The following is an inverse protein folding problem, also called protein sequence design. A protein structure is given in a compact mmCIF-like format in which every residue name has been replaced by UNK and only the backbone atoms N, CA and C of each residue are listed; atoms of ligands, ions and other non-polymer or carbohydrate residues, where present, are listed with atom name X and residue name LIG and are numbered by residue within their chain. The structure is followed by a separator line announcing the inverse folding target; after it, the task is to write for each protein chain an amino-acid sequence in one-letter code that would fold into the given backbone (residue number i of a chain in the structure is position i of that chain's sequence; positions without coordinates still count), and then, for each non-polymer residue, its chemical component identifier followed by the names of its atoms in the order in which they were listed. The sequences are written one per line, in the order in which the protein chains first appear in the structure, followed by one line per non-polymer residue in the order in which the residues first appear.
data_IF_634604934535
#
_entry.id   IF_634604934535
#
_cell.length_a   1.000
_cell.length_b   1.000
_cell.length_c   1.000
_cell.angle_alpha   90.00
_cell.angle_beta   90.00
_cell.angle_gamma   90.00
#
_symmetry.space_group_name_H-M   'P 1'
#
loop_
_entity.id
_entity.type
_entity.pdbx_description
1 polymer ?
#
# COMPACT_ATOMS: atom_id res chain seq x y z
N UNK A 1 -52.65 44.72 -44.20
CA UNK A 1 -51.37 45.47 -43.44
C UNK A 1 -50.46 44.10 -42.91
N UNK A 2 -49.93 43.69 -43.31
CA UNK A 2 -49.75 42.21 -42.64
C UNK A 2 -47.68 42.71 -42.32
N UNK A 3 -47.74 42.88 -41.35
CA UNK A 3 -46.13 42.86 -41.13
C UNK A 3 -45.77 41.32 -41.13
N UNK A 4 -44.48 41.22 -41.47
CA UNK A 4 -43.54 39.46 -41.71
C UNK A 4 -42.10 40.60 -40.88
N UNK A 5 -42.24 38.94 -40.17
CA UNK A 5 -41.03 39.29 -38.82
C UNK A 5 -39.78 38.25 -39.36
N UNK A 6 -38.86 38.80 -40.46
CA UNK A 6 -37.67 37.56 -40.77
C UNK A 6 -36.85 37.00 -39.64
N UNK A 7 -36.49 36.23 -39.41
CA UNK A 7 -35.68 36.10 -38.32
C UNK A 7 -34.67 35.90 -38.92
N UNK A 8 -33.05 36.18 -37.97
CA UNK A 8 -31.84 36.24 -38.78
C UNK A 8 -31.39 35.01 -38.13
N UNK A 9 -30.91 33.62 -38.15
CA UNK A 9 -29.99 32.83 -37.50
C UNK A 9 -28.69 33.48 -38.26
N UNK A 10 -27.76 33.25 -37.07
CA UNK A 10 -26.17 33.63 -36.84
C UNK A 10 -25.80 32.09 -36.96
N UNK A 11 -25.13 31.70 -37.95
CA UNK A 11 -24.48 30.65 -37.59
C UNK A 11 -22.83 30.92 -37.72
N UNK A 12 -22.76 30.04 -36.14
CA UNK A 12 -21.24 30.53 -35.90
C UNK A 12 -20.59 28.69 -36.83
N UNK A 13 -19.24 29.44 -37.06
CA UNK A 13 -18.38 28.01 -37.71
C UNK A 13 -18.10 27.46 -37.01
N UNK A 14 -18.28 25.85 -37.01
CA UNK A 14 -17.22 24.53 -36.12
C UNK A 14 -15.90 25.05 -36.52
N UNK A 15 -15.24 25.23 -35.75
CA UNK A 15 -13.66 24.61 -35.67
C UNK A 15 -13.58 23.15 -35.39
N UNK A 16 -12.45 22.50 -36.61
CA UNK A 16 -12.45 20.85 -36.63
C UNK A 16 -10.75 21.10 -35.19
N UNK A 17 -10.54 20.23 -34.71
CA UNK A 17 -9.49 19.86 -33.97
C UNK A 17 -8.55 19.49 -35.00
N UNK A 18 -7.41 20.43 -34.95
CA UNK A 18 -6.10 20.10 -35.40
C UNK A 18 -5.27 19.08 -34.58
N UNK A 19 -5.57 18.09 -35.14
CA UNK A 19 -4.42 16.74 -34.73
C UNK A 19 -2.62 16.96 -35.72
N UNK A 20 -1.82 17.90 -34.09
CA UNK A 20 -0.90 17.85 -34.21
C UNK A 20 0.07 16.20 -34.47
N UNK A 21 1.23 16.15 -35.39
CA UNK A 21 1.37 14.67 -35.18
C UNK A 21 3.12 14.70 -34.63
N UNK A 22 3.27 14.33 -33.50
CA UNK A 22 4.36 14.40 -33.06
C UNK A 22 5.24 13.23 -33.74
N UNK A 23 6.30 13.95 -34.12
CA UNK A 23 7.46 13.47 -35.35
C UNK A 23 8.52 12.64 -34.07
N UNK A 24 8.40 11.49 -33.68
CA UNK A 24 10.09 10.70 -33.52
C UNK A 24 11.11 11.25 -33.85
N UNK A 25 11.65 11.69 -32.66
CA UNK A 25 13.11 11.58 -33.02
C UNK A 25 13.91 10.63 -31.68
N UNK A 26 14.49 9.47 -32.16
CA UNK A 26 15.28 8.79 -31.89
C UNK A 26 16.67 8.95 -31.46
N UNK A 27 16.85 9.75 -30.66
CA UNK A 27 18.44 9.84 -29.92
C UNK A 27 19.26 8.53 -29.52
N UNK A 28 20.19 8.41 -29.79
CA UNK A 28 21.18 7.08 -29.68
C UNK A 28 21.06 7.08 -28.25
N UNK A 29 21.29 5.52 -27.53
CA UNK A 29 21.22 5.14 -26.65
C UNK A 29 22.68 4.82 -26.60
N UNK A 30 23.45 6.06 -24.98
CA UNK A 30 24.91 5.43 -24.83
C UNK A 30 24.34 3.89 -23.93
N UNK A 31 25.73 3.27 -24.04
CA UNK A 31 25.39 2.09 -23.64
C UNK A 31 26.03 2.47 -22.25
N UNK A 32 24.85 1.88 -21.31
CA UNK A 32 25.12 1.51 -19.80
C UNK A 32 25.71 0.36 -19.51
N UNK A 33 26.45 0.27 -18.68
CA UNK A 33 27.21 -0.96 -17.88
C UNK A 33 26.29 -2.46 -17.81
N UNK A 34 25.88 -2.93 -18.43
CA UNK A 34 24.77 -4.62 -18.55
C UNK A 34 24.63 -4.66 -17.40
N UNK A 35 25.78 -4.74 -16.25
CA UNK A 35 25.70 -5.40 -14.63
C UNK A 35 25.35 -4.37 -13.48
N UNK A 36 24.85 -3.42 -13.30
CA UNK A 36 24.68 -2.61 -12.42
C UNK A 36 22.88 -2.24 -12.55
N UNK A 37 22.10 -3.42 -12.32
CA UNK A 37 20.53 -3.48 -12.52
C UNK A 37 20.01 -2.96 -11.05
N UNK A 38 19.18 -2.05 -11.25
CA UNK A 38 18.15 -1.73 -10.38
C UNK A 38 17.97 -2.28 -9.10
N UNK A 39 18.67 -2.34 -7.48
CA UNK A 39 18.01 -3.24 -6.42
C UNK A 39 17.08 -3.71 -6.35
N UNK A 40 16.09 -2.54 -6.80
CA UNK A 40 14.87 -2.77 -6.34
C UNK A 40 13.72 -1.69 -7.67
N UNK A 41 12.73 -2.19 -8.08
CA UNK A 41 11.99 -1.69 -8.79
C UNK A 41 10.06 -2.07 -8.87
N UNK A 42 9.78 -1.39 -8.96
CA UNK A 42 8.23 -2.31 -9.18
C UNK A 42 7.14 -2.04 -10.09
N UNK A 43 5.84 -2.53 -10.55
CA UNK A 43 5.07 -2.90 -11.28
C UNK A 43 3.33 -2.73 -10.76
N UNK A 44 3.19 -1.47 -11.64
CA UNK A 44 1.39 -2.21 -10.86
C UNK A 44 0.70 -2.29 -12.01
N UNK A 45 -0.77 -2.70 -11.39
CA UNK A 45 -1.48 -3.79 -12.50
C UNK A 45 -3.06 -3.02 -11.69
N UNK A 46 -3.25 -1.91 -12.49
CA UNK A 46 -4.75 -1.61 -12.01
C UNK A 46 -5.37 -1.75 -13.06
N UNK A 47 -6.88 -2.46 -12.38
CA UNK A 47 -8.08 -3.09 -12.54
C UNK A 47 -8.77 -1.65 -14.02
N UNK A 48 -8.93 -2.37 -14.76
CA UNK A 48 -10.02 -1.81 -16.12
C UNK A 48 -11.38 -1.60 -15.71
N UNK A 49 -11.88 -0.76 -16.25
CA UNK A 49 -13.62 -0.58 -16.42
C UNK A 49 -14.65 -1.88 -16.78
N UNK A 50 -15.30 -2.73 -16.79
CA UNK A 50 -15.79 -3.49 -17.62
C UNK A 50 -17.30 -2.88 -17.98
N UNK A 51 -17.62 -3.02 -19.14
CA UNK A 51 -18.73 -2.57 -19.70
C UNK A 51 -18.76 -0.74 -19.77
N UNK A 52 -20.20 -0.68 -20.74
CA UNK A 52 -20.24 0.46 -20.98
C UNK A 52 -21.44 1.57 -20.13
N UNK A 53 -20.10 2.82 -19.91
CA UNK A 53 -21.00 4.17 -19.44
C UNK A 53 -22.37 4.21 -18.08
N UNK A 54 -22.56 3.19 -17.68
CA UNK A 54 -23.97 3.11 -16.62
C UNK A 54 -23.37 2.53 -15.35
N UNK A 55 -23.13 1.17 -15.62
CA UNK A 55 -22.35 0.41 -14.50
C UNK A 55 -21.12 0.35 -14.73
N UNK A 56 -20.35 1.23 -13.76
CA UNK A 56 -18.55 0.93 -13.22
C UNK A 56 -18.54 -0.37 -12.77
N UNK A 57 -18.27 -1.44 -13.40
CA UNK A 57 -17.83 -2.41 -12.96
C UNK A 57 -16.48 -2.70 -12.83
N UNK A 58 -15.39 -2.94 -12.44
CA UNK A 58 -13.63 -3.23 -12.53
C UNK A 58 -13.89 -4.90 -12.70
N UNK A 59 -12.41 -4.89 -13.74
CA UNK A 59 -11.72 -6.36 -13.58
C UNK A 59 -11.36 -6.57 -12.06
N UNK A 60 -11.96 -8.08 -11.46
CA UNK A 60 -11.61 -8.44 -10.33
C UNK A 60 -10.30 -8.81 -10.43
N UNK A 61 -10.21 -8.61 -9.17
CA UNK A 61 -8.12 -8.87 -8.39
C UNK A 61 -7.63 -9.83 -9.15
N UNK A 62 -8.21 -11.21 -9.51
CA UNK A 62 -7.92 -12.33 -9.98
C UNK A 62 -7.53 -12.47 -11.36
N UNK A 63 -8.12 -11.67 -12.32
CA UNK A 63 -7.38 -10.72 -13.30
C UNK A 63 -6.22 -10.11 -13.13
N UNK A 64 -6.04 -8.90 -12.12
CA UNK A 64 -4.71 -8.49 -11.67
C UNK A 64 -3.29 -9.30 -12.01
N UNK A 65 -3.80 -10.27 -11.03
CA UNK A 65 -2.62 -11.57 -10.93
C UNK A 65 -2.52 -11.91 -12.49
N UNK A 66 -3.58 -12.65 -13.11
CA UNK A 66 -3.16 -12.74 -14.54
C UNK A 66 -1.88 -12.29 -15.18
N UNK A 67 -2.65 -10.71 -15.44
CA UNK A 67 -1.81 -9.63 -15.59
C UNK A 67 -0.55 -9.72 -15.48
N UNK A 68 -0.01 -9.81 -14.03
CA UNK A 68 1.10 -10.07 -13.22
C UNK A 68 1.53 -11.32 -13.84
N UNK A 69 1.15 -12.58 -14.02
CA UNK A 69 1.95 -13.45 -14.52
C UNK A 69 1.96 -13.06 -16.26
N UNK A 70 1.54 -12.83 -17.01
CA UNK A 70 1.97 -12.71 -18.21
C UNK A 70 3.12 -11.77 -18.60
N UNK A 71 2.95 -10.60 -17.39
CA UNK A 71 4.44 -9.74 -17.45
C UNK A 71 5.57 -10.50 -16.83
N UNK A 72 5.43 -11.24 -16.06
CA UNK A 72 6.55 -12.06 -15.56
C UNK A 72 7.26 -13.01 -16.49
N UNK A 73 6.26 -13.62 -17.45
CA UNK A 73 6.55 -14.20 -18.47
C UNK A 73 7.78 -13.60 -19.62
N UNK A 74 7.36 -12.56 -19.74
CA UNK A 74 7.74 -11.66 -20.72
C UNK A 74 9.39 -10.82 -20.08
N UNK A 75 9.04 -11.10 -18.83
CA UNK A 75 10.46 -9.85 -18.06
C UNK A 75 10.87 -10.98 -17.15
N UNK A 76 11.82 -12.19 -17.67
CA UNK A 76 12.57 -13.06 -16.77
C UNK A 76 13.64 -12.53 -16.02
N UNK A 77 13.48 -11.81 -16.58
CA UNK A 77 15.05 -11.01 -15.89
C UNK A 77 14.51 -10.31 -14.33
N UNK A 78 13.40 -10.31 -13.88
CA UNK A 78 12.82 -10.14 -12.31
C UNK A 78 12.41 -11.25 -11.72
N UNK A 79 12.96 -11.16 -10.55
CA UNK A 79 12.66 -11.89 -9.17
C UNK A 79 11.18 -11.15 -8.99
N UNK A 80 10.50 -11.57 -8.53
CA UNK A 80 9.25 -11.20 -7.50
C UNK A 80 9.56 -11.11 -5.73
N UNK A 81 9.79 -9.85 -5.03
CA UNK A 81 10.29 -9.80 -3.68
C UNK A 81 9.12 -9.56 -3.26
N UNK A 82 8.26 -9.27 -3.64
CA UNK A 82 6.61 -8.46 -2.70
C UNK A 82 5.75 -8.84 -3.84
N UNK A 83 4.26 -8.73 -3.01
CA UNK A 83 3.23 -8.00 -4.22
C UNK A 83 2.46 -7.58 -2.95
N UNK A 84 1.83 -6.41 -3.24
CA UNK A 84 1.19 -5.43 -2.60
C UNK A 84 -0.22 -4.76 -3.41
N UNK A 85 -1.37 -4.61 -2.45
CA UNK A 85 -2.40 -4.53 -2.38
C UNK A 85 -3.02 -2.65 -2.71
N UNK A 86 -2.63 -2.01 -4.01
CA UNK A 86 -2.93 -0.42 -3.78
C UNK A 86 -3.86 -0.08 -3.76
N UNK A 87 -4.39 1.01 -3.12
CA UNK A 87 -5.85 1.45 -2.69
C UNK A 87 -5.48 3.11 -3.49
N UNK A 88 -6.04 3.00 -4.37
CA UNK A 88 -6.40 4.55 -5.45
C UNK A 88 -7.66 4.77 -5.50
N UNK A 89 -7.63 6.75 -5.39
CA UNK A 89 -9.07 6.84 -5.62
C UNK A 89 -9.27 7.65 -7.21
N UNK A 90 -9.88 6.86 -7.69
CA UNK A 90 -10.25 6.71 -9.36
C UNK A 90 -10.94 8.50 -9.58
N UNK A 91 -10.90 9.23 -10.52
CA UNK A 91 -11.15 10.12 -10.97
C UNK A 91 -11.44 10.71 -12.05
N UNK A 92 -12.77 10.46 -12.48
CA UNK A 92 -13.49 10.57 -13.74
C UNK A 92 -12.71 10.61 -15.31
N UNK A 93 -12.14 11.64 -15.25
CA UNK A 93 -11.29 12.10 -16.77
C UNK A 93 -9.74 11.84 -16.72
N UNK A 94 -9.15 11.03 -15.93
CA UNK A 94 -7.87 10.26 -15.90
C UNK A 94 -7.54 9.30 -14.72
N UNK A 95 -7.28 7.79 -15.30
CA UNK A 95 -6.68 7.11 -14.26
C UNK A 95 -5.45 7.74 -13.69
N UNK A 96 -5.76 8.19 -12.27
CA UNK A 96 -4.60 8.76 -11.57
C UNK A 96 -3.40 7.81 -11.49
N UNK A 97 -2.96 7.47 -12.22
CA UNK A 97 -1.30 6.69 -11.83
C UNK A 97 -0.79 6.69 -10.79
N UNK A 98 -0.59 5.22 -9.60
CA UNK A 98 -0.34 5.61 -8.59
C UNK A 98 1.38 6.29 -8.75
N UNK A 99 1.70 6.10 -9.79
CA UNK A 99 3.13 6.56 -9.96
C UNK A 99 3.43 8.39 -9.83
N UNK A 100 1.86 9.01 -10.52
CA UNK A 100 2.12 10.73 -10.86
C UNK A 100 1.91 11.37 -9.55
N UNK A 101 0.88 11.08 -8.57
CA UNK A 101 0.40 11.44 -7.16
C UNK A 101 0.95 11.12 -6.20
N UNK A 102 1.66 11.67 -5.57
CA UNK A 102 2.03 12.10 -3.94
C UNK A 102 0.93 12.77 -3.09
N UNK A 103 0.00 13.02 -3.81
CA UNK A 103 -0.62 13.98 -3.12
C UNK A 103 -1.98 13.50 -3.41
N UNK A 104 -2.86 12.48 -2.89
CA UNK A 104 -4.49 12.24 -2.75
C UNK A 104 -5.60 12.88 -2.03
N UNK A 105 -6.24 13.76 -2.50
CA UNK A 105 -7.12 14.26 -2.04
C UNK A 105 -8.04 13.63 -1.26
N UNK A 106 -8.74 13.98 -0.36
CA UNK A 106 -9.71 13.32 0.11
C UNK A 106 -11.25 13.47 0.06
N UNK A 107 -11.96 12.62 0.32
CA UNK A 107 -13.80 12.43 0.18
C UNK A 107 -14.16 14.10 -0.75
N UNK A 108 -13.76 13.92 -1.71
CA UNK A 108 -14.85 14.86 -2.51
C UNK A 108 -15.92 14.62 -3.53
N UNK A 109 -15.55 13.20 -4.13
CA UNK A 109 -16.20 13.18 -4.84
C UNK A 109 -17.08 11.62 -5.31
N UNK A 110 -18.22 11.84 -5.95
CA UNK A 110 -18.86 10.23 -5.97
C UNK A 110 -17.77 9.18 -6.73
N UNK A 111 -16.53 9.42 -7.17
CA UNK A 111 -15.62 8.42 -7.96
C UNK A 111 -15.60 7.40 -6.66
N UNK A 112 -15.02 6.27 -7.06
CA UNK A 112 -14.87 4.79 -6.33
C UNK A 112 -13.70 4.95 -6.15
N UNK A 113 -12.77 4.60 -4.87
CA UNK A 113 -12.16 3.65 -4.62
C UNK A 113 -11.94 2.52 -5.29
N UNK A 114 -10.38 2.44 -5.75
CA UNK A 114 -9.89 0.96 -7.01
C UNK A 114 -8.73 0.41 -6.01
N UNK A 115 -8.76 -0.60 -5.78
CA UNK A 115 -7.69 -1.80 -5.68
C UNK A 115 -6.92 -2.18 -6.66
N UNK A 116 -5.72 -1.79 -6.82
CA UNK A 116 -4.49 -2.50 -8.05
C UNK A 116 -3.58 -3.49 -7.24
N UNK A 117 -2.85 -4.17 -7.94
CA UNK A 117 -1.93 -4.73 -7.55
C UNK A 117 -0.28 -4.06 -8.09
N UNK A 118 0.22 -4.58 -7.21
CA UNK A 118 1.75 -3.70 -6.93
C UNK A 118 2.99 -4.98 -7.00
N UNK A 119 3.82 -5.23 -8.33
CA UNK A 119 5.04 -5.89 -7.78
C UNK A 119 6.43 -5.39 -7.58
N UNK A 120 6.70 -5.64 -6.28
CA UNK A 120 8.31 -5.27 -5.75
C UNK A 120 9.29 -6.17 -6.45
N UNK A 121 9.90 -6.01 -7.47
CA UNK A 121 10.80 -6.35 -8.67
C UNK A 121 12.17 -6.02 -8.06
N UNK A 122 12.85 -7.12 -8.27
CA UNK A 122 14.61 -7.41 -8.15
C UNK A 122 15.08 -7.86 -9.24
N UNK A 123 16.03 -7.92 -9.58
CA UNK A 123 17.15 -8.57 -10.95
C UNK A 123 16.96 -9.64 -10.33
N UNK A 124 16.94 -10.46 -11.20
CA UNK A 124 17.15 -11.85 -11.24
C UNK A 124 18.41 -12.66 -10.94
N UNK A 125 18.89 -13.44 -10.16
CA UNK A 125 20.06 -13.87 -10.04
C UNK A 125 20.49 -14.85 -10.86
N UNK A 126 21.81 -14.36 -11.20
CA UNK A 126 22.35 -15.10 -12.38
C UNK A 126 22.71 -17.19 -12.25
N UNK A 127 22.36 -17.09 -11.33
CA UNK A 127 22.28 -18.90 -10.44
C UNK A 127 20.92 -19.14 -11.18
N UNK A 128 19.85 -19.00 -11.01
CA UNK A 128 18.16 -19.19 -11.72
C UNK A 128 17.85 -19.62 -12.76
N UNK A 129 19.08 -19.81 -13.88
CA UNK A 129 18.39 -19.74 -15.45
C UNK A 129 17.90 -21.31 -15.69
N UNK A 130 17.34 -21.86 -15.07
CA UNK A 130 16.70 -23.39 -14.78
C UNK A 130 14.98 -23.66 -14.42
N UNK A 131 14.94 -22.15 -13.83
CA UNK A 131 13.55 -22.36 -13.83
C UNK A 131 12.55 -21.56 -14.41
N UNK A 132 11.15 -21.80 -14.71
CA UNK A 132 10.56 -21.17 -15.88
C UNK A 132 10.35 -19.97 -15.08
N UNK A 133 9.61 -18.92 -15.73
CA UNK A 133 9.31 -17.63 -15.21
C UNK A 133 8.36 -17.48 -14.11
N UNK A 134 8.73 -16.74 -12.73
CA UNK A 134 7.93 -17.22 -11.82
C UNK A 134 6.55 -16.71 -11.99
N UNK A 135 5.64 -17.49 -11.64
CA UNK A 135 4.07 -17.27 -11.13
C UNK A 135 3.50 -17.22 -10.40
N UNK A 136 3.20 -15.90 -10.24
CA UNK A 136 2.12 -15.50 -8.62
C UNK A 136 1.01 -16.20 -8.83
N UNK A 137 0.63 -17.03 -7.72
CA UNK A 137 -1.19 -17.34 -6.88
C UNK A 137 -1.52 -16.16 -5.83
N UNK A 138 -2.64 -15.97 -5.45
CA UNK A 138 -3.36 -15.97 -4.33
C UNK A 138 -4.30 -16.72 -3.51
N UNK A 139 -4.01 -16.67 -2.36
CA UNK A 139 -5.61 -16.92 -1.61
C UNK A 139 -5.96 -15.72 -0.56
N UNK A 140 -7.70 -15.66 -0.32
CA UNK A 140 -7.95 -14.98 0.77
C UNK A 140 -9.12 -15.32 1.85
N UNK A 141 -8.57 -15.15 2.89
CA UNK A 141 -9.27 -15.96 3.92
C UNK A 141 -9.73 -14.25 4.78
N UNK A 142 -11.20 -14.60 4.69
CA UNK A 142 -12.28 -12.79 5.59
C UNK A 142 -11.84 -13.81 6.60
N UNK A 143 -12.68 -12.86 7.77
CA UNK A 143 -13.00 -13.06 9.36
C UNK A 143 -14.15 -13.52 9.30
N UNK A 144 -14.76 -14.59 9.75
CA UNK A 144 -15.84 -15.39 10.24
C UNK A 144 -16.68 -14.70 11.04
N UNK A 145 -17.99 -14.30 11.21
CA UNK A 145 -18.85 -14.36 11.97
C UNK A 145 -19.49 -15.31 12.93
N UNK A 146 -19.01 -14.94 13.99
CA UNK A 146 -19.26 -16.04 15.34
C UNK A 146 -20.88 -16.20 15.41
N UNK A 147 -21.75 -17.39 15.52
CA UNK A 147 -23.01 -17.37 15.92
C UNK A 147 -23.23 -16.49 16.97
N UNK A 148 -24.79 -16.01 16.76
CA UNK A 148 -24.97 -15.31 18.30
C UNK A 148 -25.28 -15.75 19.29
N UNK A 149 -25.25 -16.82 19.72
CA UNK A 149 -24.77 -17.88 20.87
C UNK A 149 -23.87 -17.50 21.48
N UNK A 150 -22.56 -17.45 20.98
CA UNK A 150 -21.36 -16.56 21.55
C UNK A 150 -21.18 -15.84 21.29
N UNK A 151 -21.82 -14.32 20.89
CA UNK A 151 -21.34 -13.25 20.65
C UNK A 151 -22.52 -12.47 22.36
N UNK A 152 -21.24 -12.60 22.81
CA UNK A 152 -21.86 -11.97 24.62
C UNK A 152 -22.50 -10.22 24.04
N UNK A 153 -23.73 -10.04 24.10
CA UNK A 153 -24.21 -8.57 24.14
C UNK A 153 -23.79 -7.81 23.03
N UNK A 154 -22.64 -8.13 22.12
CA UNK A 154 -22.67 -7.30 20.83
C UNK A 154 -22.57 -8.22 19.70
N UNK A 155 -23.73 -7.90 18.81
CA UNK A 155 -24.32 -8.88 17.24
C UNK A 155 -23.23 -8.56 16.26
N UNK A 156 -22.46 -8.41 16.39
CA UNK A 156 -21.30 -8.59 15.46
C UNK A 156 -19.85 -8.68 16.08
N UNK A 157 -19.70 -9.96 16.75
CA UNK A 157 -18.66 -10.45 16.80
C UNK A 157 -18.19 -11.54 15.39
N UNK A 158 -16.82 -11.38 15.04
CA UNK A 158 -16.13 -11.88 14.02
C UNK A 158 -14.63 -12.71 14.84
N UNK A 159 -14.51 -13.64 14.39
CA UNK A 159 -13.70 -14.77 14.90
C UNK A 159 -12.33 -13.63 15.12
N UNK A 160 -10.92 -13.88 16.24
CA UNK A 160 -9.94 -12.91 16.19
C UNK A 160 -8.71 -13.15 15.33
N UNK A 161 -7.82 -12.54 15.27
CA UNK A 161 -6.69 -12.71 14.00
C UNK A 161 -6.34 -14.15 14.54
N UNK A 162 -6.13 -14.42 15.62
CA UNK A 162 -5.47 -15.86 15.75
C UNK A 162 -6.22 -17.04 15.62
N UNK A 163 -7.58 -16.56 15.69
CA UNK A 163 -8.69 -17.58 15.39
C UNK A 163 -8.38 -17.75 13.64
N UNK A 164 -8.28 -17.03 13.44
CA UNK A 164 -8.36 -16.75 11.31
C UNK A 164 -7.16 -17.42 10.73
N UNK A 165 -5.70 -16.64 11.52
CA UNK A 165 -4.41 -17.62 11.15
C UNK A 165 -4.35 -18.97 11.56
N UNK A 166 -4.75 -19.68 12.71
CA UNK A 166 -5.00 -21.36 12.71
C UNK A 166 -6.44 -21.48 11.70
N UNK A 167 -7.35 -21.34 11.73
CA UNK A 167 -8.03 -22.14 10.45
C UNK A 167 -7.62 -21.96 9.16
N UNK A 168 -6.86 -21.01 8.43
CA UNK A 168 -5.98 -20.66 7.18
C UNK A 168 -4.56 -21.93 7.14
N UNK A 169 -4.04 -21.80 8.67
CA UNK A 169 -2.83 -22.90 8.35
C UNK A 169 -3.56 -24.53 8.72
N UNK A 170 -4.73 -24.35 9.27
CA UNK A 170 -5.52 -25.70 9.15
C UNK A 170 -5.69 -26.16 7.55
N UNK A 171 -6.38 -25.19 6.78
CA UNK A 171 -6.34 -25.51 5.69
C UNK A 171 -5.58 -25.55 4.84
N UNK A 172 -4.27 -24.78 5.04
CA UNK A 172 -3.04 -25.35 4.22
C UNK A 172 -2.54 -26.52 4.49
N UNK A 173 -2.53 -27.43 6.14
CA UNK A 173 -2.62 -29.00 6.03
C UNK A 173 -3.32 -29.77 5.25
N UNK A 174 -4.44 -29.21 5.07
CA UNK A 174 -5.53 -30.51 4.14
C UNK A 174 -5.23 -30.36 2.88
N UNK A 175 -4.66 -29.27 2.49
CA UNK A 175 -4.95 -29.05 0.75
C UNK A 175 -3.72 -27.73 0.55
N UNK A 176 -2.68 -28.11 0.96
CA UNK A 176 -1.30 -27.37 0.40
C UNK A 176 -1.58 -26.03 -0.56
N UNK A 177 -1.08 -25.11 -0.40
CA UNK A 177 -0.98 -23.99 -1.42
C UNK A 177 0.31 -25.10 -2.32
N UNK A 178 0.27 -24.40 -4.02
CA UNK A 178 0.95 -24.53 -4.51
C UNK A 178 2.27 -23.95 -4.22
N UNK A 179 3.51 -24.25 -3.58
CA UNK A 179 4.67 -23.30 -4.04
C UNK A 179 4.74 -22.90 -2.67
N UNK A 180 5.72 -21.49 -2.50
CA UNK A 180 5.87 -21.06 -1.22
C UNK A 180 5.08 -19.61 -0.90
N UNK A 181 5.38 -19.15 0.44
CA UNK A 181 4.69 -17.80 0.72
C UNK A 181 5.32 -16.77 0.26
N UNK A 182 5.03 -16.07 -1.15
CA UNK A 182 5.47 -14.75 -0.89
C UNK A 182 5.22 -13.63 0.19
N UNK A 183 3.97 -13.49 0.24
CA UNK A 183 3.76 -12.42 1.32
C UNK A 183 2.30 -12.22 1.65
N UNK A 184 2.31 -11.87 2.94
CA UNK A 184 1.15 -11.74 3.34
C UNK A 184 0.73 -10.49 4.34
N UNK A 185 -0.55 -10.12 3.17
CA UNK A 185 -1.29 -8.51 3.65
C UNK A 185 -2.32 -8.60 4.47
N UNK A 186 -2.45 -7.96 5.01
CA UNK A 186 -3.81 -7.20 5.87
C UNK A 186 -4.34 -6.32 5.59
N UNK A 187 -6.13 -6.64 4.48
CA UNK A 187 -6.57 -5.83 4.09
C UNK A 187 -7.93 -5.28 4.83
N UNK A 188 -7.48 -3.74 4.64
CA UNK A 188 -8.85 -3.03 5.41
C UNK A 188 -9.90 -2.85 4.02
N UNK A 189 -11.58 -4.07 5.11
CA UNK A 189 -12.19 -4.03 3.65
C UNK A 189 -13.77 -3.38 4.51
N UNK A 190 -14.49 -2.93 4.02
CA UNK A 190 -15.84 -2.99 4.15
C UNK A 190 -16.47 -3.83 4.45
N UNK A 191 -17.15 -4.17 4.99
CA UNK A 191 -17.91 -5.14 5.29
C UNK A 191 -19.57 -4.78 4.80
N UNK A 192 -20.18 -5.72 3.94
CA UNK A 192 -21.35 -5.11 2.98
C UNK A 192 -22.54 -6.06 3.71
N UNK A 193 -23.89 -5.82 3.71
CA UNK A 193 -24.86 -6.97 4.08
C UNK A 193 -24.55 -8.08 3.42
N UNK A 194 -23.89 -8.53 1.89
CA UNK A 194 -23.64 -9.41 0.84
C UNK A 194 -22.72 -9.61 1.69
N UNK A 195 -21.85 -9.50 2.72
CA UNK A 195 -20.27 -9.81 2.94
C UNK A 195 -19.28 -9.28 2.52
N UNK A 196 -18.12 -9.57 2.36
CA UNK A 196 -16.99 -9.23 2.06
C UNK A 196 -16.51 -10.13 0.84
N UNK A 197 -16.55 -9.45 -0.45
CA UNK A 197 -15.64 -9.74 -1.95
C UNK A 197 -13.99 -9.52 -1.23
N UNK A 198 -13.15 -10.23 -1.45
CA UNK A 198 -11.83 -9.68 -0.99
C UNK A 198 -11.07 -9.61 -2.91
N UNK A 199 -11.74 -10.26 -3.45
CA UNK A 199 -11.43 -10.20 -5.50
C UNK A 199 -12.00 -8.82 -6.00
N UNK A 200 -12.94 -8.33 -4.86
CA UNK A 200 -13.48 -6.83 -5.56
C UNK A 200 -12.27 -5.63 -5.50
N UNK A 201 -12.26 -5.41 -6.74
CA UNK A 201 -11.38 -4.05 -7.26
C UNK A 201 -11.98 -3.02 -6.73
N UNK A 202 -12.85 -2.57 -6.44
CA UNK A 202 -13.62 -1.65 -6.36
C UNK A 202 -14.98 -1.42 -5.57
N UNK A 203 -14.71 0.26 -4.80
CA UNK A 203 -15.54 0.12 -3.73
C UNK A 203 -16.39 2.03 -3.68
N UNK A 204 -17.06 1.77 -3.50
CA UNK A 204 -17.51 3.64 -3.31
C UNK A 204 -17.64 3.26 -1.32
N UNK A 205 -16.57 4.21 -1.34
CA UNK A 205 -17.08 4.58 0.32
C UNK A 205 -18.65 5.41 0.39
N UNK A 206 -19.16 5.00 1.66
CA UNK A 206 -20.63 4.70 1.92
C UNK A 206 -20.39 6.13 1.85
N UNK A 207 -21.70 6.78 1.84
CA UNK A 207 -22.23 8.39 1.97
C UNK A 207 -23.03 8.79 3.25
N UNK A 208 -21.79 7.76 4.09
CA UNK A 208 -22.28 8.12 5.72
C UNK A 208 -21.94 10.02 6.26
N UNK A 209 -21.86 10.60 5.14
CA UNK A 209 -22.11 12.28 5.39
C UNK A 209 -23.18 12.60 4.73
N UNK A 210 -24.18 11.99 4.52
CA UNK A 210 -25.52 12.76 4.40
C UNK A 210 -25.59 12.98 6.09
N UNK A 211 -25.47 13.93 6.29
CA UNK A 211 -25.82 14.76 7.05
C UNK A 211 -27.46 15.62 7.64
N UNK A 212 -28.04 15.22 6.31
CA UNK A 212 -29.39 15.15 5.98
C UNK A 212 -30.66 14.76 6.85
N UNK A 213 -29.66 13.73 7.34
CA UNK A 213 -30.74 12.54 7.45
C UNK A 213 -30.55 12.06 9.26
N UNK A 214 -30.94 12.23 10.22
CA UNK A 214 -30.19 11.69 11.53
C UNK A 214 -31.02 10.34 11.78
N UNK A 215 -31.36 9.48 10.87
CA UNK A 215 -31.58 8.02 10.55
C UNK A 215 -30.33 7.08 9.38
N UNK A 216 -29.30 8.18 9.43
CA UNK A 216 -28.40 7.56 8.61
C UNK A 216 -27.08 7.84 9.51
N UNK A 217 -27.20 7.22 10.76
CA UNK A 217 -26.02 6.82 11.79
C UNK A 217 -25.81 5.69 11.68
N UNK A 218 -25.73 4.93 10.30
CA UNK A 218 -25.25 3.59 9.82
C UNK A 218 -23.40 3.25 10.69
N UNK A 219 -23.66 2.29 11.14
CA UNK A 219 -22.16 2.00 11.81
C UNK A 219 -21.58 1.07 10.53
N UNK A 220 -20.30 1.31 10.04
CA UNK A 220 -19.93 0.31 9.16
C UNK A 220 -19.47 -0.22 9.41
N UNK A 221 -19.26 -1.85 9.23
CA UNK A 221 -18.26 -2.83 9.91
C UNK A 221 -17.03 -3.26 9.26
N UNK A 222 -15.75 -2.79 9.30
CA UNK A 222 -14.69 -3.01 8.41
C UNK A 222 -13.90 -4.69 8.56
N UNK A 223 -13.37 -5.33 8.01
CA UNK A 223 -12.62 -6.67 8.66
C UNK A 223 -11.25 -6.21 8.32
N UNK A 224 -10.41 -6.94 9.32
CA UNK A 224 -8.85 -7.44 8.28
C UNK A 224 -8.76 -8.52 7.79
N UNK A 225 -9.05 -8.31 6.20
CA UNK A 225 -8.77 -9.49 5.76
C UNK A 225 -7.46 -9.35 4.83
N UNK A 226 -6.81 -11.51 5.46
CA UNK A 226 -5.66 -11.67 5.22
C UNK A 226 -5.63 -12.25 3.34
N UNK A 227 -4.79 -11.64 2.95
CA UNK A 227 -4.45 -12.33 1.70
C UNK A 227 -3.14 -12.96 1.42
N UNK A 228 -2.96 -14.24 1.09
CA UNK A 228 -1.50 -14.66 0.69
C UNK A 228 -1.37 -14.78 -0.39
N UNK A 229 -0.36 -13.84 -0.70
CA UNK A 229 0.63 -14.07 -2.40
C UNK A 229 1.66 -15.47 -2.32
N UNK A 230 1.56 -16.31 -3.30
CA UNK A 230 2.52 -17.25 -3.62
C UNK A 230 3.15 -17.17 -4.84
N UNK A 231 4.47 -18.02 -4.93
CA UNK A 231 5.31 -18.62 -5.90
C UNK A 231 4.59 -19.96 -6.53
N UNK A 232 4.30 -20.10 -6.80
CA UNK A 232 3.37 -21.39 -7.79
C UNK A 232 4.91 -22.21 -8.14
N UNK A 233 4.58 -23.69 -7.45
CA UNK A 233 5.69 -24.69 -7.39
C UNK A 233 5.36 -25.86 -6.92
N UNK A 234 6.14 -26.88 -6.31
CA UNK A 234 5.67 -27.54 -5.31
C UNK A 234 5.25 -27.15 -3.98
N UNK A 235 4.61 -27.78 -3.37
CA UNK A 235 3.50 -27.13 -2.01
C UNK A 235 5.53 -27.29 -0.96
N UNK A 236 5.68 -26.45 -0.03
CA UNK A 236 6.56 -26.17 1.03
C UNK A 236 5.53 -26.24 2.12
N UNK A 237 4.98 -26.80 2.52
CA UNK A 237 3.99 -27.04 3.77
C UNK A 237 4.83 -25.63 4.79
N UNK A 238 4.43 -24.64 4.35
CA UNK A 238 4.73 -23.86 5.19
C UNK A 238 3.61 -23.37 5.92
N UNK A 239 4.07 -23.02 7.64
CA UNK A 239 2.97 -22.72 8.48
C UNK A 239 2.93 -21.17 8.65
N UNK A 240 2.31 -20.28 8.52
CA UNK A 240 2.36 -18.80 8.29
C UNK A 240 2.22 -18.13 9.93
N UNK A 241 2.93 -17.49 10.54
CA UNK A 241 2.80 -16.49 11.88
C UNK A 241 2.83 -15.31 11.49
N UNK A 242 2.07 -14.93 12.58
CA UNK A 242 2.25 -13.11 12.48
C UNK A 242 2.74 -12.67 14.05
N UNK A 243 3.77 -11.75 14.04
CA UNK A 243 3.94 -10.89 15.58
C UNK A 243 3.47 -9.47 15.09
N UNK A 244 2.72 -8.95 16.23
CA UNK A 244 2.85 -7.30 16.42
C UNK A 244 3.69 -6.71 17.24
N UNK A 245 3.86 -5.66 16.87
CA UNK A 245 4.34 -4.56 17.80
C UNK A 245 3.65 -3.16 17.36
N UNK A 246 2.82 -3.20 18.79
CA UNK A 246 2.06 -2.32 18.54
C UNK A 246 2.44 -1.10 19.46
N UNK A 247 2.57 -0.20 18.95
CA UNK A 247 3.50 1.27 19.82
C UNK A 247 2.94 1.27 21.20
N UNK A 248 3.80 1.72 22.11
CA UNK A 248 3.40 2.02 23.84
C UNK A 248 3.25 3.77 23.59
N UNK A 249 2.35 4.00 24.51
CA UNK A 249 1.62 5.10 24.69
C UNK A 249 3.06 5.51 25.35
N UNK A 250 3.59 7.03 25.21
CA UNK A 250 5.09 7.46 25.69
C UNK A 250 4.48 8.99 26.72
N UNK A 251 3.07 9.28 25.81
CA UNK A 251 2.36 10.40 27.07
C UNK A 251 1.10 10.27 26.83
N UNK A 252 -0.14 9.82 27.79
CA UNK A 252 -1.26 9.82 27.42
C UNK A 252 -2.00 11.03 27.05
N UNK A 253 -2.89 10.95 26.38
CA UNK A 253 -3.96 11.80 26.61
C UNK A 253 -4.30 12.74 27.39
N UNK A 254 -4.05 13.67 27.94
CA UNK A 254 -4.26 14.94 29.18
C UNK A 254 -6.01 15.81 28.94
N UNK A 255 -6.21 15.64 27.75
CA UNK A 255 -7.85 16.12 27.65
C UNK A 255 -8.25 15.66 26.10
N UNK A 256 -9.54 16.22 25.71
CA UNK A 256 -10.20 15.79 25.39
C UNK A 256 -9.92 16.45 23.62
N UNK A 257 -8.41 17.06 23.43
CA UNK A 257 -8.30 17.82 22.50
C UNK A 257 -7.01 17.23 22.51
N UNK A 258 -6.54 16.85 23.11
CA UNK A 258 -4.68 16.13 23.42
C UNK A 258 -4.74 14.56 22.70
N UNK A 259 -4.29 14.16 21.77
CA UNK A 259 -4.22 13.06 21.44
C UNK A 259 -2.58 12.02 22.28
N UNK A 260 -2.84 10.62 21.91
CA UNK A 260 -1.66 10.48 22.79
C UNK A 260 -0.22 10.31 22.05
N UNK A 261 0.86 10.42 22.75
CA UNK A 261 2.18 10.55 22.31
C UNK A 261 2.39 8.75 22.24
N UNK A 262 2.33 8.12 20.95
CA UNK A 262 3.25 7.00 20.82
C UNK A 262 4.62 6.76 20.56
N UNK A 263 5.26 5.44 20.60
CA UNK A 263 6.42 5.30 20.00
C UNK A 263 6.61 5.59 18.84
N UNK A 264 7.49 5.63 18.76
CA UNK A 264 7.98 6.05 16.91
C UNK A 264 8.49 4.47 16.21
N UNK A 265 7.90 4.38 14.90
CA UNK A 265 7.65 3.11 14.03
C UNK A 265 9.62 2.80 14.17
N UNK A 266 10.18 3.38 13.83
CA UNK A 266 11.86 2.47 14.28
C UNK A 266 12.25 1.91 15.25
N UNK A 267 11.22 2.74 17.00
CA UNK A 267 11.22 1.85 17.38
C UNK A 267 10.48 0.32 17.65
N UNK A 268 10.20 0.45 17.28
CA UNK A 268 8.94 -0.81 16.86
C UNK A 268 9.75 -1.72 15.87
N UNK A 269 10.60 -1.18 14.88
CA UNK A 269 11.61 -1.79 14.05
C UNK A 269 12.27 -2.64 14.72
N UNK A 270 13.44 -1.80 15.78
CA UNK A 270 14.27 -1.96 16.62
C UNK A 270 13.65 -3.08 17.47
N UNK A 271 12.49 -3.19 18.04
CA UNK A 271 11.56 -4.34 18.87
C UNK A 271 11.45 -5.84 17.72
N UNK A 272 11.17 -5.51 16.62
CA UNK A 272 10.70 -6.42 15.68
C UNK A 272 11.94 -6.95 15.37
N UNK A 273 13.53 -6.44 15.14
CA UNK A 273 14.76 -7.26 15.45
C UNK A 273 15.15 -7.51 16.13
N UNK A 274 14.90 -7.25 17.79
CA UNK A 274 15.03 -8.07 18.69
C UNK A 274 14.40 -9.28 18.68
N UNK A 275 13.23 -9.34 18.67
CA UNK A 275 12.11 -10.31 18.84
C UNK A 275 12.43 -11.46 17.62
N UNK A 276 12.91 -11.37 16.56
CA UNK A 276 13.30 -12.14 15.70
C UNK A 276 14.63 -13.37 15.85
N UNK A 277 16.00 -11.85 16.44
CA UNK A 277 16.82 -12.85 16.98
C UNK A 277 16.87 -13.76 18.22
N UNK A 278 15.49 -13.75 18.96
CA UNK A 278 15.56 -14.49 19.97
C UNK A 278 14.36 -15.30 19.80
N UNK A 279 13.39 -15.18 18.72
CA UNK A 279 12.18 -16.41 18.66
C UNK A 279 12.41 -17.01 17.62
N UNK A 280 12.95 -16.64 16.29
CA UNK A 280 12.89 -16.91 15.18
C UNK A 280 13.75 -17.71 14.86
N UNK A 281 13.53 -19.24 15.31
CA UNK A 281 14.57 -20.27 15.27
C UNK A 281 15.02 -20.38 13.49
N UNK A 282 16.27 -21.44 13.55
CA UNK A 282 16.90 -22.22 12.80
C UNK A 282 16.22 -22.12 11.29
N UNK A 283 14.75 -22.21 11.53
CA UNK A 283 13.60 -22.83 10.34
C UNK A 283 12.68 -21.71 9.87
N UNK A 284 12.60 -20.72 11.00
CA UNK A 284 11.85 -19.51 10.03
C UNK A 284 12.46 -18.76 9.06
N UNK A 285 11.59 -18.31 8.26
CA UNK A 285 11.77 -17.13 7.28
C UNK A 285 10.87 -16.24 7.44
N UNK A 286 11.43 -14.99 7.84
CA UNK A 286 10.49 -13.96 7.29
C UNK A 286 10.11 -13.21 5.96
N UNK A 287 8.42 -13.37 5.87
CA UNK A 287 8.11 -13.12 4.24
C UNK A 287 8.06 -11.92 3.99
N UNK A 288 7.52 -11.11 5.06
CA UNK A 288 7.36 -9.21 5.07
C UNK A 288 7.27 -8.73 5.89
N UNK A 289 7.47 -7.47 6.34
CA UNK A 289 6.99 -6.64 7.58
C UNK A 289 5.53 -5.37 6.53
N UNK A 290 4.79 -5.01 7.41
CA UNK A 290 3.76 -4.24 7.19
C UNK A 290 3.21 -3.59 8.17
N UNK A 291 2.80 -2.18 7.80
CA UNK A 291 2.00 -1.77 8.61
C UNK A 291 0.41 -1.36 8.69
N UNK A 292 0.38 -2.13 9.54
CA UNK A 292 -1.34 -2.07 9.54
C UNK A 292 -2.34 -0.97 10.56
N UNK A 293 -3.12 -0.37 10.18
CA UNK A 293 -3.87 0.62 10.80
C UNK A 293 -4.57 0.14 11.94
N UNK A 294 -4.70 -0.53 13.18
CA UNK A 294 -5.27 -0.69 14.28
C UNK A 294 -6.45 0.38 14.97
N UNK A 295 -7.45 -0.13 15.05
CA UNK A 295 -8.49 0.90 15.46
C UNK A 295 -8.09 1.01 17.52
N UNK A 296 -7.59 1.86 17.50
CA UNK A 296 -7.35 2.28 19.22
C UNK A 296 -8.31 3.06 19.81
N UNK A 297 -8.85 2.91 21.00
CA UNK A 297 -9.43 3.51 21.97
C UNK A 297 -8.79 5.01 21.95
N UNK A 298 -9.45 6.00 22.42
CA UNK A 298 -9.30 7.24 23.07
C UNK A 298 -7.86 7.37 23.73
N UNK A 299 -7.20 6.58 24.81
CA UNK A 299 -6.25 6.07 25.44
C UNK A 299 -4.88 5.59 24.37
N UNK A 300 -4.99 5.40 23.35
CA UNK A 300 -4.22 5.37 22.37
C UNK A 300 -4.19 3.13 22.38
N UNK A 301 -5.38 2.83 23.35
CA UNK A 301 -4.56 0.94 23.31
C UNK A 301 -5.70 0.74 22.40
N UNK A 302 -4.61 0.06 21.60
CA UNK A 302 -4.89 -0.58 19.97
C UNK A 302 -4.92 -2.39 20.57
N UNK A 303 -6.14 -2.94 20.38
CA UNK A 303 -5.96 -4.76 20.16
C UNK A 303 -5.39 -4.78 18.46
N UNK A 304 -4.38 -5.53 18.32
CA UNK A 304 -3.88 -5.93 17.36
C UNK A 304 -4.35 -7.54 17.03
N UNK A 305 -4.82 -8.15 17.70
CA UNK A 305 -5.81 -9.36 17.21
C UNK A 305 -7.23 -9.47 17.25
N UNK A 306 -7.75 -8.27 17.03
CA UNK A 306 -9.10 -7.79 16.62
C UNK A 306 -8.85 -8.16 14.83
N UNK A 307 -9.89 -8.77 14.49
CA UNK A 307 -10.08 -8.96 12.99
C UNK A 307 -11.04 -8.10 12.34
N UNK A 308 -11.55 -7.17 13.08
CA UNK A 308 -12.69 -6.40 12.77
C UNK A 308 -12.36 -4.78 13.41
N UNK A 309 -13.07 -4.07 13.39
CA UNK A 309 -13.90 -2.75 13.81
C UNK A 309 -15.09 -2.10 13.43
N UNK A 310 -15.61 -1.62 13.81
CA UNK A 310 -17.24 -0.73 13.57
C UNK A 310 -16.53 0.79 13.53
N UNK A 311 -16.95 1.55 12.61
CA UNK A 311 -16.31 3.06 12.29
C UNK A 311 -17.44 3.50 12.64
N UNK A 312 -18.16 4.25 13.47
CA UNK A 312 -19.65 5.24 13.79
C UNK A 312 -19.12 6.94 13.32
N UNK A 313 -20.20 7.60 13.70
CA UNK A 313 -19.83 9.25 13.51
C UNK A 313 -18.68 9.41 14.55
N UNK A 314 -18.34 9.08 15.50
CA UNK A 314 -17.02 10.25 16.02
C UNK A 314 -15.89 9.65 15.07
N UNK A 315 -15.11 10.41 15.84
CA UNK A 315 -13.46 10.35 15.17
C UNK A 315 -12.99 9.15 15.92
N UNK A 316 -12.41 8.58 15.23
CA UNK A 316 -11.57 7.43 15.18
C UNK A 316 -10.34 7.15 15.28
N UNK A 317 -9.42 6.89 16.34
CA UNK A 317 -7.96 6.92 16.61
C UNK A 317 -7.81 5.58 15.96
N UNK A 318 -6.56 5.62 15.17
CA UNK A 318 -5.78 4.35 14.60
C UNK A 318 -4.42 4.87 15.35
N UNK A 319 -3.89 3.49 15.23
CA UNK A 319 -2.21 3.00 15.31
C UNK A 319 -1.62 2.64 14.84
N UNK A 320 -0.58 2.65 14.22
CA UNK A 320 0.01 2.24 12.98
C UNK A 320 0.94 1.23 14.35
N UNK A 321 0.47 -0.23 13.55
CA UNK A 321 1.10 -1.44 14.31
C UNK A 321 2.08 -1.91 12.76
N UNK A 322 3.23 -2.25 13.71
CA UNK A 322 4.36 -3.13 13.11
C UNK A 322 4.01 -4.66 13.15
N UNK A 323 3.44 -5.22 11.50
CA UNK A 323 3.27 -6.48 11.56
C UNK A 323 4.45 -6.92 11.25
N UNK A 324 4.87 -8.27 11.44
CA UNK A 324 5.86 -9.21 11.34
C UNK A 324 5.31 -9.89 10.57
N UNK A 325 5.53 -10.62 9.73
CA UNK A 325 4.78 -12.14 8.83
C UNK A 325 6.01 -12.80 8.73
N UNK A 326 6.16 -14.29 9.00
CA UNK A 326 7.23 -14.91 8.84
C UNK A 326 6.44 -16.41 8.74
N UNK A 327 7.30 -17.34 8.05
CA UNK A 327 6.44 -18.77 8.18
C UNK A 327 7.40 -20.08 8.41
N UNK A 328 7.12 -21.17 9.21
CA UNK A 328 8.33 -21.72 9.87
C UNK A 328 8.17 -23.32 8.72
N UNK A 329 9.38 -23.63 8.49
CA UNK A 329 9.78 -24.83 7.66
C UNK A 329 9.77 -25.70 8.59
N UNK A 330 10.46 -26.98 7.66
CA UNK A 330 11.24 -28.12 7.88
C UNK A 330 12.54 -27.49 8.26
N UNK A 331 13.28 -27.78 9.70
CA UNK A 331 14.66 -26.80 9.78
C UNK A 331 15.81 -27.03 8.48
N UNK A 332 15.65 -26.17 7.48
CA UNK A 332 16.74 -26.21 6.37
C UNK A 332 17.97 -25.25 7.38
N UNK A 333 19.44 -26.19 6.69
CA UNK A 333 20.38 -25.62 7.83
C UNK A 333 21.50 -24.28 7.22
N UNK A 334 20.42 -23.79 6.19
CA UNK A 334 21.53 -22.76 5.22
C UNK A 334 20.69 -21.02 5.98
N UNK A 335 19.74 -20.69 6.05
CA UNK A 335 19.47 -20.02 6.50
C UNK A 335 19.57 -18.87 7.74
N UNK A 336 20.53 -17.77 6.95
CA UNK A 336 21.77 -16.62 8.07
C UNK A 336 20.54 -15.88 8.97
N UNK A 337 21.02 -15.48 9.46
CA UNK A 337 19.70 -14.62 10.75
C UNK A 337 19.68 -13.29 10.32
N UNK A 338 18.58 -13.69 10.25
CA UNK A 338 17.53 -12.16 9.25
C UNK A 338 17.30 -11.08 10.62
N UNK A 339 17.84 -9.86 10.60
CA UNK A 339 17.67 -8.41 11.22
C UNK A 339 17.05 -7.41 10.51
N UNK A 340 15.86 -7.64 10.60
CA UNK A 340 15.34 -6.45 9.97
C UNK A 340 15.24 -5.34 10.12
N UNK A 341 15.56 -4.41 9.34
CA UNK A 341 15.66 -2.98 9.16
C UNK A 341 14.37 -2.11 8.21
N UNK A 342 14.27 -1.13 8.40
CA UNK A 342 13.12 0.05 8.08
C UNK A 342 14.02 0.87 7.89
N UNK A 343 12.95 1.84 6.44
CA UNK A 343 13.77 2.77 6.26
C UNK A 343 12.53 3.48 5.21
N UNK A 344 11.74 5.09 5.34
CA UNK A 344 10.61 5.40 4.77
C UNK A 344 11.03 6.62 4.01
N UNK A 345 10.57 6.57 2.97
CA UNK A 345 11.03 7.60 2.08
C UNK A 345 9.79 8.67 1.48
N UNK A 346 10.05 9.62 2.20
CA UNK A 346 8.62 10.78 1.76
C UNK A 346 8.93 10.85 0.39
N UNK A 347 8.55 11.93 -0.37
CA UNK A 347 8.80 12.61 -1.68
C UNK A 347 8.82 14.02 -1.02
N UNK A 348 10.27 14.46 -1.92
CA UNK A 348 10.19 16.28 -1.52
C UNK A 348 9.05 16.96 -1.37
N UNK A 349 9.07 17.88 -1.04
CA UNK A 349 8.11 19.17 -1.40
C UNK A 349 8.48 19.98 -2.24
N UNK A 350 8.20 20.62 -3.47
CA UNK A 350 8.47 21.16 -4.43
C UNK A 350 7.71 22.70 -4.75
N UNK A 351 7.02 22.89 -3.65
CA UNK A 351 6.98 24.62 -3.78
C UNK A 351 7.01 25.02 -2.26
N UNK A 352 7.90 25.97 -1.94
CA UNK A 352 8.21 26.90 -0.84
C UNK A 352 7.40 27.82 -0.31
N UNK A 353 6.28 27.62 -1.18
CA UNK A 353 4.98 28.60 -0.90
C UNK A 353 4.07 28.86 -0.08
N UNK A 354 4.59 27.46 1.07
CA UNK A 354 3.72 27.40 2.07
C UNK A 354 2.05 27.33 2.32
N UNK A 355 1.35 28.69 2.85
CA UNK A 355 0.29 28.28 3.25
C UNK A 355 -0.98 29.01 2.18
N UNK A 356 -0.17 29.79 1.10
CA UNK A 356 -1.19 30.42 -0.10
C UNK A 356 -1.16 29.35 -0.85
N UNK A 357 -0.59 28.36 -1.58
CA UNK A 357 -0.21 27.52 -2.74
C UNK A 357 -1.21 25.93 -2.27
N UNK A 358 -1.95 24.96 -2.81
CA UNK A 358 -1.92 23.77 -2.29
C UNK A 358 -0.52 23.12 -2.97
N UNK A 359 0.25 22.18 -1.81
CA UNK A 359 0.87 21.82 -1.44
C UNK A 359 1.96 20.85 -2.80
N UNK A 360 3.03 20.92 -3.77
CA UNK A 360 3.45 19.95 -4.20
C UNK A 360 4.39 19.16 -3.99
N UNK A 361 4.56 17.86 -4.60
CA UNK A 361 5.45 16.58 -4.30
C UNK A 361 5.64 16.14 -5.09
N UNK A 362 7.25 15.75 -4.87
CA UNK A 362 7.68 14.89 -6.19
C UNK A 362 6.63 13.94 -6.27
N UNK A 363 6.57 13.25 -7.46
CA UNK A 363 6.41 11.64 -7.74
C UNK A 363 6.37 10.37 -6.85
N UNK A 364 5.47 9.55 -6.80
CA UNK A 364 6.29 8.03 -6.34
C UNK A 364 7.26 7.70 -6.64
N UNK A 365 7.56 8.25 -8.53
CA UNK A 365 8.23 7.21 -9.14
C UNK A 365 9.90 8.07 -8.93
N UNK A 366 9.95 9.41 -8.45
CA UNK A 366 11.03 10.46 -7.90
C UNK A 366 11.35 10.02 -6.89
N UNK A 367 10.73 9.74 -5.52
CA UNK A 367 10.35 9.02 -4.46
C UNK A 367 11.89 7.68 -4.57
N UNK A 368 11.18 6.35 -5.39
CA UNK A 368 11.21 5.69 -6.04
C UNK A 368 12.64 5.78 -6.22
N UNK A 369 13.48 6.61 -7.19
CA UNK A 369 14.39 6.80 -7.74
C UNK A 369 15.52 7.00 -6.55
N UNK A 370 15.58 8.24 -5.43
CA UNK A 370 15.81 8.00 -4.13
C UNK A 370 16.60 7.36 -3.42
N UNK A 371 15.12 5.85 -3.43
CA UNK A 371 15.34 4.81 -2.57
C UNK A 371 16.26 4.10 -3.23
N UNK A 372 16.05 3.49 -4.28
CA UNK A 372 17.12 3.08 -5.37
C UNK A 372 18.19 3.20 -5.05
N UNK A 373 18.84 4.91 -5.08
CA UNK A 373 19.86 5.19 -5.14
C UNK A 373 20.72 4.98 -3.46
N UNK A 374 19.73 5.29 -2.63
CA UNK A 374 20.06 5.17 -1.03
C UNK A 374 19.98 3.40 -0.93
N UNK A 375 19.35 2.58 -1.65
CA UNK A 375 19.58 0.65 -1.31
C UNK A 375 21.31 0.91 -2.30
N UNK A 376 21.64 0.95 -2.68
CA UNK A 376 23.20 1.22 -4.08
C UNK A 376 24.12 1.18 -3.11
N UNK A 377 24.11 2.34 -2.04
CA UNK A 377 24.86 2.59 -1.92
C UNK A 377 25.16 2.12 0.11
N UNK A 378 23.95 1.60 0.49
CA UNK A 378 23.21 0.93 1.89
C UNK A 378 23.85 -0.23 1.43
N UNK A 379 23.96 -0.82 0.23
CA UNK A 379 24.19 -2.28 0.36
C UNK A 379 23.42 -3.14 0.84
N UNK A 380 22.39 -3.35 1.02
CA UNK A 380 21.33 -3.85 1.96
C UNK A 380 20.79 -4.78 1.10
N UNK A 381 20.65 -6.11 1.65
CA UNK A 381 19.30 -6.85 0.65
C UNK A 381 18.13 -6.52 1.41
N UNK A 382 16.93 -6.10 -0.05
CA UNK A 382 15.50 -5.93 0.59
C UNK A 382 14.81 -7.52 1.07
N UNK A 383 13.88 -6.82 2.46
CA UNK A 383 13.11 -7.96 2.59
C UNK A 383 11.71 -8.05 1.98
N UNK A 384 11.26 -6.72 2.15
CA UNK A 384 9.75 -6.53 1.40
C UNK A 384 9.72 -4.76 1.65
N UNK A 385 9.07 -4.64 0.70
CA UNK A 385 8.51 -3.10 0.44
C UNK A 385 6.87 -3.12 0.41
N UNK A 386 6.56 -1.70 0.71
CA UNK A 386 5.33 -1.50 1.19
C UNK A 386 5.00 0.10 0.82
N UNK A 387 3.87 0.80 0.05
CA UNK A 387 3.28 1.98 0.52
C UNK A 387 2.01 2.40 1.16
N UNK A 388 2.75 3.73 1.80
CA UNK A 388 2.07 4.41 2.82
C UNK A 388 1.51 5.45 2.51
N UNK A 389 0.10 5.26 3.14
CA UNK A 389 -0.70 6.86 3.02
C UNK A 389 -0.58 7.49 4.33
N UNK A 390 -0.12 8.53 4.54
CA UNK A 390 -0.13 9.44 5.39
C UNK A 390 -1.10 10.44 5.24
N UNK A 391 -1.99 11.15 6.42
CA UNK A 391 -2.24 11.93 5.99
C UNK A 391 -1.43 13.23 6.41
N UNK A 392 -1.55 14.46 5.93
CA UNK A 392 -0.99 15.48 5.86
C UNK A 392 -2.35 16.75 6.67
N UNK A 393 -1.44 17.60 8.15
CA UNK A 393 -1.99 17.84 8.84
C UNK A 393 -2.39 19.51 7.85
N UNK A 394 -3.73 20.46 8.38
CA UNK A 394 -3.35 21.54 7.28
C UNK A 394 -2.68 22.89 7.33
N UNK A 395 -1.90 22.62 8.70
CA UNK A 395 -0.77 23.24 9.10
C UNK A 395 0.48 22.62 9.19
N UNK A 396 0.95 22.43 7.82
CA UNK A 396 2.63 21.83 7.76
C UNK A 396 3.43 22.92 8.44
N UNK A 397 4.70 22.58 9.41
CA UNK A 397 5.71 23.31 9.48
C UNK A 397 6.57 23.39 8.36
N UNK A 398 7.66 24.06 8.22
CA UNK A 398 8.56 23.90 7.04
C UNK A 398 9.60 22.70 7.80
N UNK A 399 9.44 21.67 6.63
CA UNK A 399 10.40 20.49 7.09
C UNK A 399 9.60 19.29 7.60
N UNK A 400 8.34 19.56 7.88
CA UNK A 400 7.66 18.36 8.16
C UNK A 400 7.49 17.12 8.13
N UNK A 401 7.59 16.88 6.72
CA UNK A 401 8.35 16.01 5.32
C UNK A 401 9.38 15.28 6.12
N UNK A 402 10.11 15.13 7.26
CA UNK A 402 10.90 14.58 7.61
C UNK A 402 10.82 13.80 9.03
N UNK A 403 9.49 14.27 9.54
CA UNK A 403 8.73 13.76 10.55
C UNK A 403 7.79 12.96 10.14
N UNK A 404 7.16 12.83 9.03
CA UNK A 404 6.33 12.13 8.09
C UNK A 404 6.88 10.65 8.27
N UNK A 405 6.15 9.67 8.60
CA UNK A 405 6.80 8.23 8.75
C UNK A 405 7.96 7.77 10.31
N UNK A 406 7.97 8.20 10.76
CA UNK A 406 8.48 8.20 12.13
C UNK A 406 7.09 7.98 13.08
N UNK A 407 6.42 8.77 13.03
CA UNK A 407 5.16 8.64 13.79
C UNK A 407 4.01 7.61 13.83
N UNK A 408 3.88 6.77 14.78
CA UNK A 408 2.87 5.59 14.91
C UNK A 408 1.37 5.96 15.40
N UNK A 409 1.17 7.26 15.85
CA UNK A 409 -0.25 7.64 15.31
C UNK A 409 -0.65 7.92 14.06
N UNK A 410 -2.19 7.50 13.96
CA UNK A 410 -2.62 8.11 12.89
C UNK A 410 -4.33 8.64 13.21
N UNK A 411 -4.87 9.93 13.01
CA UNK A 411 -6.05 10.29 13.59
C UNK A 411 -7.17 10.41 12.10
N UNK A 412 -8.10 9.15 11.77
CA UNK A 412 -8.88 9.16 10.94
C UNK A 412 -10.23 10.07 11.39
N UNK A 413 -10.19 11.53 11.60
CA UNK A 413 -11.36 12.13 11.20
C UNK A 413 -11.56 12.36 9.88
N UNK A 414 -12.23 12.15 8.49
CA UNK A 414 -12.46 12.11 7.28
C UNK A 414 -13.22 13.46 7.04
N UNK A 415 -12.28 14.53 7.55
CA UNK A 415 -12.90 15.91 6.70
C UNK A 415 -13.50 15.88 5.13
N UNK A 416 -13.71 16.86 5.00
CA UNK A 416 -14.00 17.38 3.18
C UNK A 416 -12.09 18.25 2.94
N UNK A 417 -12.01 17.38 2.22
CA UNK A 417 -10.75 18.37 1.68
C UNK A 417 -9.02 17.87 2.20
N UNK A 418 -9.24 16.86 2.34
CA UNK A 418 -7.81 16.57 3.16
C UNK A 418 -6.66 15.85 2.18
N UNK A 419 -5.79 16.13 2.88
CA UNK A 419 -4.38 15.74 1.90
C UNK A 419 -3.36 14.61 2.24
N UNK A 420 -3.49 13.59 1.49
CA UNK A 420 -2.91 12.54 1.99
C UNK A 420 -1.54 12.30 1.13
N UNK A 421 -0.08 11.87 1.90
CA UNK A 421 0.79 11.94 1.12
C UNK A 421 1.55 10.46 0.91
N UNK A 422 1.37 10.15 -0.22
CA UNK A 422 1.74 8.41 -0.46
C UNK A 422 3.56 8.33 -0.07
N UNK A 423 4.05 7.55 0.69
CA UNK A 423 5.56 7.32 0.64
C UNK A 423 6.01 5.91 0.72
N UNK A 424 7.40 5.41 0.51
CA UNK A 424 8.13 4.25 -0.01
C UNK A 424 8.48 4.14 1.48
N UNK A 425 7.81 2.79 2.08
CA UNK A 425 8.71 2.21 3.40
C UNK A 425 9.24 1.12 2.92
N UNK A 426 10.92 0.88 2.74
CA UNK A 426 11.68 -0.34 2.29
C UNK A 426 12.06 -1.06 3.45
N UNK A 427 11.33 -2.41 3.80
CA UNK A 427 12.08 -3.33 4.61
C UNK A 427 13.57 -4.34 4.27
N UNK A 428 14.84 -4.24 4.69
CA UNK A 428 16.10 -4.55 4.25
C UNK A 428 16.78 -5.47 5.66
N UNK A 429 17.59 -6.44 5.17
CA UNK A 429 18.33 -6.90 6.19
C UNK A 429 19.43 -6.34 6.68
N UNK A 430 19.48 -6.31 8.31
CA UNK A 430 21.27 -5.68 8.43
C UNK A 430 21.11 -4.40 8.79
N UNK A 431 21.74 -3.83 9.89
CA UNK A 431 21.99 -2.55 9.79
C UNK A 431 22.86 -2.37 8.16
N UNK A 432 22.50 -0.89 7.23
CA UNK A 432 23.66 -0.58 6.65
C UNK A 432 24.90 -0.59 6.75
N UNK A 433 25.73 -1.21 5.96
CA UNK A 433 27.26 -0.92 6.06
C UNK A 433 27.26 0.40 6.06
N UNK A 434 28.02 0.53 7.31
CA UNK A 434 28.47 1.98 8.08
C UNK A 434 28.52 3.09 7.31
N UNK A 435 27.74 4.11 6.98
CA UNK A 435 28.05 4.93 6.22
C UNK A 435 28.96 5.75 6.88
N UNK A 436 29.98 5.63 8.12
CA UNK A 436 30.98 6.80 8.69
C UNK A 436 31.42 7.63 7.51
N UNK A 437 31.53 7.29 5.89
CA UNK A 437 31.79 8.09 4.70
C UNK A 437 31.08 8.18 3.91
N UNK A 438 29.63 8.45 4.08
CA UNK A 438 28.37 9.09 3.14
C UNK A 438 28.02 10.53 4.23
N UNK A 439 28.80 11.24 4.06
CA UNK A 439 28.84 12.30 4.12
C UNK A 439 27.79 13.71 3.25
N UNK A 440 26.99 13.93 4.18
CA UNK A 440 26.08 15.51 3.22
C UNK A 440 24.95 14.55 2.11
N UNK A 441 23.85 14.95 2.77
CA UNK A 441 22.66 14.60 1.95
C UNK A 441 23.42 15.19 0.34
N UNK A 442 22.95 14.62 -0.78
CA UNK A 442 23.16 14.83 -1.90
C UNK A 442 21.64 16.54 -2.18
N UNK A 443 22.27 17.64 -2.20
CA UNK A 443 21.76 19.09 -2.30
C UNK A 443 20.86 18.72 -3.40
N UNK A 444 19.12 18.80 -4.07
CA UNK A 444 18.92 18.38 -5.55
C UNK A 444 19.52 19.09 -6.20
N UNK A 445 19.92 18.84 -7.76
CA UNK A 445 20.74 19.35 -8.56
C UNK A 445 19.76 19.89 -9.10
N UNK A 446 19.64 21.24 -9.24
CA UNK A 446 18.55 22.37 -10.31
C UNK A 446 18.37 21.67 -11.68
N UNK A 447 18.37 20.22 -12.19
CA UNK A 447 17.96 20.24 -13.08
C UNK A 447 17.01 19.67 -13.67
N UNK A 448 15.67 20.68 -13.96
CA UNK A 448 14.17 19.88 -14.45
C UNK A 448 14.34 20.08 -15.86
N UNK A 449 14.83 18.91 -16.12
CA UNK A 449 15.26 18.50 -17.85
C UNK A 449 13.85 17.43 -18.09
N UNK A 450 13.12 17.76 -18.55
CA UNK A 450 11.98 16.70 -18.78
C UNK A 450 12.68 14.66 -19.78
N UNK A 451 12.74 14.48 -18.32
CA UNK A 451 13.66 13.09 -18.49
C UNK A 451 12.57 12.34 -18.34
N UNK A 452 11.78 12.07 -20.23
CA UNK A 452 11.13 10.69 -20.15
C UNK A 452 11.97 8.92 -19.75
N UNK A 453 11.99 8.92 -18.13
CA UNK A 453 12.48 7.97 -18.14
C UNK A 453 11.22 6.51 -18.18
N UNK A 454 11.41 5.83 -18.79
CA UNK A 454 10.40 4.69 -19.28
C UNK A 454 11.03 3.35 -17.83
N UNK A 455 10.44 3.60 -16.70
CA UNK A 455 10.49 2.56 -15.85
C UNK A 455 9.75 1.21 -16.21
N UNK A 456 10.20 0.47 -16.47
CA UNK A 456 9.85 -0.40 -17.44
C UNK A 456 8.11 -1.42 -17.82
#
# INVERSE_FOLDING_TARGET
MSDSSEDTREETPEEEPVFTRLSDNTSEEQSEDPLSGSPLSFKDFLPRLIGEHVSSEYERFGTLVDRANAFLEDHRQYDVRTCETLEVQYSGDRQVACTDVSLVSGRRSKDPYIRGLRLWLVPAGAQSPTSGAPRIGKVDFVPRRLPEDQAQSDLNQFESLGELLGGMNESFRQDPIPGEVLTVETLDMECSTDGTDPDSCSWHENEAGCTCCCSCLHRTIHLYVIRVFYLEGPPVGEEITMVDFVPRVVHPATSFIDDPILETFPKLTSQARGWVRHHLDRGGRVTNLQTVSVKATRHGMADSQRSFYIEGSGSVLFVRTLRLVYVKRAPSRDVGEVQPCARTFAPLQLNEDGYRTKPQFQTVLKTMEEAVQWLRIADCRVISAETLTVKIPPNIPRGWAHLVGNESLWCRNKSLGELYLVMLRIYFEGPPKDTASARLPILPQSDMGQSKCTLL
#
